data_IF_307646740436
#
_entry.id   IF_307646740436
#
_cell.length_a   1.000
_cell.length_b   1.000
_cell.length_c   1.000
_cell.angle_alpha   90.00
_cell.angle_beta   90.00
_cell.angle_gamma   90.00
#
_symmetry.space_group_name_H-M   'P 1'
#
loop_
_entity.id
_entity.type
_entity.pdbx_description
1 polymer ?
#
# COMPACT_ATOMS: atom_id res chain seq x y z
N UNK A 1 -21.85 1.83 -16.49
CA UNK A 1 -21.39 0.49 -16.42
C UNK A 1 -20.13 -0.06 -15.12
N UNK A 2 -20.56 -1.27 -14.19
CA UNK A 2 -19.67 -1.83 -13.49
C UNK A 2 -18.86 -2.94 -14.16
N UNK A 3 -17.92 -2.38 -13.81
CA UNK A 3 -16.89 -3.15 -14.53
C UNK A 3 -16.61 -4.28 -13.57
N UNK A 4 -16.97 -5.56 -14.64
CA UNK A 4 -16.45 -6.63 -13.99
C UNK A 4 -15.55 -6.64 -13.03
N UNK A 5 -16.01 -7.28 -11.74
CA UNK A 5 -14.94 -7.19 -10.48
C UNK A 5 -14.04 -8.19 -10.89
N UNK A 6 -12.51 -7.80 -10.17
CA UNK A 6 -11.37 -8.27 -10.88
C UNK A 6 -11.69 -10.25 -10.49
N UNK A 7 -11.31 -10.88 -11.37
CA UNK A 7 -12.28 -12.42 -10.70
C UNK A 7 -10.91 -12.91 -9.55
N UNK A 8 -11.35 -13.83 -8.93
CA UNK A 8 -10.29 -14.33 -7.49
C UNK A 8 -10.42 -15.83 -8.41
N UNK A 9 -8.95 -16.37 -7.40
CA UNK A 9 -8.91 -17.84 -7.73
C UNK A 9 -10.30 -18.70 -7.71
N UNK A 10 -10.93 -18.44 -6.53
CA UNK A 10 -12.03 -18.98 -5.89
C UNK A 10 -13.69 -19.16 -6.86
N UNK A 11 -13.40 -18.16 -7.59
CA UNK A 11 -14.43 -17.95 -8.67
C UNK A 11 -14.81 -19.16 -9.77
N UNK A 12 -16.09 -19.41 -9.84
CA UNK A 12 -16.28 -20.02 -11.25
C UNK A 12 -15.85 -20.41 -11.97
N UNK A 13 -15.27 -21.36 -12.58
CA UNK A 13 -15.19 -21.44 -14.07
C UNK A 13 -15.66 -20.32 -15.68
N UNK A 14 -17.05 -20.14 -15.15
CA UNK A 14 -17.69 -19.79 -16.43
C UNK A 14 -17.30 -18.11 -16.31
N UNK A 15 -16.95 -17.54 -15.13
CA UNK A 15 -17.02 -16.07 -14.92
C UNK A 15 -15.15 -16.14 -15.17
N UNK A 16 -14.62 -16.71 -14.52
CA UNK A 16 -13.25 -17.05 -15.15
C UNK A 16 -13.04 -17.08 -16.98
N UNK A 17 -13.89 -18.07 -17.77
CA UNK A 17 -13.93 -17.68 -19.04
C UNK A 17 -14.46 -16.38 -19.89
N UNK A 18 -15.50 -15.79 -19.00
CA UNK A 18 -15.80 -14.60 -19.54
C UNK A 18 -14.99 -13.56 -19.10
N UNK A 19 -14.44 -13.02 -17.83
CA UNK A 19 -13.18 -12.31 -18.30
C UNK A 19 -12.36 -12.58 -19.51
N UNK A 20 -11.67 -14.14 -19.22
CA UNK A 20 -10.94 -13.81 -20.38
C UNK A 20 -11.35 -14.00 -21.87
N UNK A 21 -12.50 -13.93 -22.48
CA UNK A 21 -13.04 -13.60 -23.72
C UNK A 21 -13.50 -11.65 -23.32
N UNK A 22 -13.90 -11.20 -22.43
CA UNK A 22 -13.90 -9.79 -22.20
C UNK A 22 -12.35 -9.19 -22.97
N UNK A 23 -11.20 -9.83 -21.92
CA UNK A 23 -9.51 -8.96 -22.13
C UNK A 23 -9.04 -9.91 -22.95
N UNK A 24 -9.72 -10.18 -24.00
CA UNK A 24 -9.02 -10.94 -25.14
C UNK A 24 -7.54 -11.83 -24.90
N UNK A 25 -8.47 -12.42 -23.53
CA UNK A 25 -7.71 -13.90 -22.67
C UNK A 25 -7.21 -15.42 -23.68
N UNK A 26 -6.30 -15.92 -24.41
CA UNK A 26 -6.75 -17.14 -25.11
C UNK A 26 -7.12 -18.08 -24.07
N UNK A 27 -8.23 -18.61 -24.28
CA UNK A 27 -8.53 -19.63 -22.99
C UNK A 27 -9.92 -20.62 -23.79
N UNK A 28 -9.51 -22.31 -23.41
CA UNK A 28 -11.10 -22.90 -24.11
C UNK A 28 -11.68 -22.98 -23.11
N UNK A 29 -12.86 -23.47 -23.45
CA UNK A 29 -13.89 -24.16 -22.40
C UNK A 29 -13.38 -25.78 -21.64
N UNK A 30 -12.61 -26.63 -22.29
CA UNK A 30 -11.52 -27.40 -22.19
C UNK A 30 -10.80 -27.43 -21.26
N UNK A 31 -10.30 -26.36 -20.73
CA UNK A 31 -9.03 -26.38 -19.91
C UNK A 31 -9.62 -26.51 -18.71
N UNK A 32 -8.55 -26.92 -17.77
CA UNK A 32 -8.60 -26.88 -16.21
C UNK A 32 -8.99 -25.73 -15.57
N UNK A 33 -9.92 -25.38 -15.00
CA UNK A 33 -10.07 -24.37 -14.33
C UNK A 33 -8.40 -23.29 -13.87
N UNK A 34 -7.52 -24.27 -13.29
CA UNK A 34 -6.22 -24.30 -12.93
C UNK A 34 -5.74 -23.29 -13.97
N UNK A 35 -5.34 -23.52 -14.86
CA UNK A 35 -4.83 -23.46 -16.38
C UNK A 35 -5.35 -21.74 -16.57
N UNK A 36 -6.72 -21.83 -16.70
CA UNK A 36 -7.36 -20.47 -16.84
C UNK A 36 -7.32 -19.69 -15.98
N UNK A 37 -7.34 -19.66 -14.60
CA UNK A 37 -6.70 -18.87 -13.79
C UNK A 37 -5.44 -18.60 -13.91
N UNK A 38 -4.74 -19.25 -14.06
CA UNK A 38 -3.62 -18.96 -14.47
C UNK A 38 -2.58 -17.85 -15.23
N UNK A 39 -3.31 -17.75 -16.24
CA UNK A 39 -3.57 -16.91 -17.70
C UNK A 39 -4.38 -15.79 -17.29
N UNK A 40 -5.52 -15.53 -16.05
CA UNK A 40 -6.10 -14.50 -15.82
C UNK A 40 -5.36 -14.26 -14.49
N UNK A 41 -4.37 -14.27 -13.86
CA UNK A 41 -3.93 -13.84 -12.63
C UNK A 41 -2.09 -13.50 -13.83
N UNK A 42 -1.96 -13.66 -14.81
CA UNK A 42 -0.90 -13.52 -15.26
C UNK A 42 -1.21 -11.76 -15.81
N UNK A 43 -2.73 -11.76 -16.32
CA UNK A 43 -3.17 -10.56 -16.85
C UNK A 43 -3.09 -9.77 -15.70
N UNK A 44 -3.73 -10.24 -15.07
CA UNK A 44 -4.13 -9.21 -13.50
C UNK A 44 -3.23 -8.53 -13.73
N UNK A 45 -1.58 -9.36 -13.11
CA UNK A 45 -0.70 -8.83 -12.21
C UNK A 45 0.09 -8.16 -13.35
N UNK A 46 -0.63 -7.67 -14.91
CA UNK A 46 0.77 -7.41 -15.77
C UNK A 46 0.20 -5.63 -16.14
N UNK A 47 -1.42 -5.85 -16.01
CA UNK A 47 -2.54 -4.84 -16.40
C UNK A 47 -3.69 -4.34 -15.20
N UNK A 48 -3.75 -4.98 -14.25
CA UNK A 48 -4.58 -4.19 -13.30
C UNK A 48 -3.87 -4.11 -11.91
N UNK A 49 -3.42 -2.57 -11.86
CA UNK A 49 -3.14 -1.81 -10.84
C UNK A 49 -4.07 -2.28 -10.07
N UNK A 50 -3.10 -1.36 -8.54
CA UNK A 50 -4.35 -1.36 -7.29
C UNK A 50 -5.49 -0.09 -7.24
N UNK A 51 -6.42 -0.55 -6.29
CA UNK A 51 -7.22 0.48 -7.18
C UNK A 51 -7.25 1.71 -6.18
N UNK A 52 -6.19 1.99 -5.18
CA UNK A 52 -5.76 2.91 -4.37
C UNK A 52 -5.41 3.54 -4.98
N UNK A 53 -3.92 3.38 -6.41
CA UNK A 53 -3.74 3.91 -7.00
C UNK A 53 -4.83 4.58 -8.47
N UNK A 54 -5.51 4.26 -8.81
CA UNK A 54 -6.78 4.93 -9.32
C UNK A 54 -7.44 5.83 -8.92
N UNK A 55 -7.84 5.73 -7.18
CA UNK A 55 -8.43 6.42 -6.69
C UNK A 55 -7.56 7.97 -6.94
N UNK A 56 -6.05 7.88 -6.27
CA UNK A 56 -4.99 8.50 -6.46
C UNK A 56 -4.84 9.51 -7.54
N UNK A 57 -4.84 9.00 -8.72
CA UNK A 57 -4.87 9.38 -9.87
C UNK A 57 -6.08 10.46 -10.14
N UNK A 58 -6.99 9.69 -10.22
CA UNK A 58 -9.03 10.56 -10.28
C UNK A 58 -8.81 12.18 -8.63
N UNK A 59 -7.74 11.73 -7.99
CA UNK A 59 -7.55 13.22 -7.22
C UNK A 59 -6.43 14.06 -7.41
N UNK A 60 -5.50 13.64 -8.76
CA UNK A 60 -4.34 14.65 -9.34
C UNK A 60 -2.95 14.28 -8.65
N UNK A 61 -3.34 13.56 -7.57
CA UNK A 61 -1.97 12.95 -6.91
C UNK A 61 -1.16 11.76 -7.66
N UNK A 62 0.33 12.51 -7.19
CA UNK A 62 1.50 11.60 -8.45
C UNK A 62 1.59 10.36 -6.98
N UNK A 63 1.58 9.18 -7.53
CA UNK A 63 2.18 8.07 -6.50
C UNK A 63 3.58 7.66 -7.13
N UNK A 64 4.01 7.70 -5.89
CA UNK A 64 5.68 7.24 -6.18
C UNK A 64 5.47 5.94 -5.28
N UNK A 65 6.23 4.78 -5.93
CA UNK A 65 6.08 3.49 -4.63
C UNK A 65 7.83 3.57 -4.05
N UNK A 66 7.90 3.31 -2.75
CA UNK A 66 8.84 2.68 -2.23
C UNK A 66 9.45 1.20 -2.81
N UNK A 67 10.79 0.78 -2.85
CA UNK A 67 11.49 -0.05 -3.18
C UNK A 67 10.65 -1.62 -1.50
N UNK A 68 10.64 -2.69 -2.23
CA UNK A 68 10.31 -3.35 -0.65
C UNK A 68 11.67 -3.24 0.19
N UNK A 69 11.20 -3.45 1.72
CA UNK A 69 12.17 -3.41 2.48
C UNK A 69 12.59 -2.44 3.38
N UNK A 70 12.44 -1.44 2.52
CA UNK A 70 13.61 0.46 2.76
C UNK A 70 12.17 1.26 3.33
N UNK A 71 11.70 0.68 4.66
CA UNK A 71 10.77 1.59 5.72
C UNK A 71 11.43 3.01 5.81
N UNK A 72 12.42 3.09 5.88
CA UNK A 72 13.83 4.15 5.95
C UNK A 72 13.33 5.46 4.41
N UNK A 73 13.21 4.98 3.32
CA UNK A 73 12.45 5.55 2.36
C UNK A 73 11.37 6.60 2.49
N UNK A 74 10.82 5.95 3.73
CA UNK A 74 9.29 6.42 3.87
C UNK A 74 9.23 7.73 5.46
N UNK A 75 9.10 9.01 5.24
CA UNK A 75 9.78 9.79 6.38
C UNK A 75 8.74 9.43 7.20
N UNK A 76 7.20 9.43 6.67
CA UNK A 76 6.16 8.89 8.19
C UNK A 76 6.66 7.70 8.98
N UNK A 77 7.65 7.10 8.97
CA UNK A 77 8.21 6.09 9.72
C UNK A 77 8.39 6.73 10.48
N UNK A 78 9.90 8.04 10.16
CA UNK A 78 10.40 8.41 11.68
C UNK A 78 9.01 9.50 12.42
N UNK A 79 8.20 10.10 11.68
CA UNK A 79 7.24 10.65 11.73
C UNK A 79 6.64 9.74 13.24
N UNK A 80 6.43 8.81 12.94
CA UNK A 80 5.76 7.53 13.73
C UNK A 80 6.80 7.50 15.08
N UNK A 81 7.64 6.95 14.53
CA UNK A 81 9.20 6.78 15.97
C UNK A 81 9.25 7.46 16.84
N UNK A 82 8.99 8.89 16.47
CA UNK A 82 8.85 10.29 17.79
C UNK A 82 7.66 10.10 18.12
N UNK A 83 6.33 10.05 17.52
CA UNK A 83 5.07 9.66 18.62
C UNK A 83 4.99 8.47 19.01
N UNK A 84 5.55 7.05 18.25
CA UNK A 84 5.53 6.36 19.47
C UNK A 84 5.88 6.73 21.03
N UNK A 85 7.37 6.84 20.98
CA UNK A 85 8.60 7.22 21.56
C UNK A 85 7.94 7.68 22.79
N UNK A 86 6.88 9.00 22.21
CA UNK A 86 6.47 9.80 23.40
C UNK A 86 5.29 9.25 24.03
N UNK A 87 4.57 8.82 23.16
CA UNK A 87 2.75 7.56 23.69
C UNK A 87 3.80 6.31 24.52
N UNK A 88 4.60 5.93 23.80
CA UNK A 88 5.36 4.97 25.16
C UNK A 88 6.16 4.95 26.10
N UNK A 89 6.50 5.92 26.39
CA UNK A 89 7.22 6.81 27.55
C UNK A 89 6.34 7.14 28.56
N UNK A 90 5.15 7.15 28.08
CA UNK A 90 3.74 6.57 29.37
C UNK A 90 2.81 5.95 29.56
N UNK A 91 3.57 4.60 29.25
CA UNK A 91 3.10 3.57 29.56
C UNK A 91 3.38 2.96 30.87
N UNK A 92 2.26 2.27 31.78
CA UNK A 92 2.51 1.30 32.90
C UNK A 92 1.61 0.29 32.44
N UNK A 93 1.17 -0.56 33.55
CA UNK A 93 0.52 -1.87 34.00
C UNK A 93 -1.16 -1.18 33.54
N UNK A 94 -0.97 -0.43 34.11
CA UNK A 94 -3.09 -0.09 33.79
C UNK A 94 -3.53 0.97 32.12
N UNK A 95 -2.62 1.33 31.49
CA UNK A 95 -2.64 1.79 30.13
C UNK A 95 -3.76 1.20 29.50
N UNK A 96 -4.92 2.00 29.87
CA UNK A 96 -5.71 1.23 28.48
C UNK A 96 -6.07 2.15 26.98
N UNK A 97 -6.90 1.82 25.96
CA UNK A 97 -6.44 1.69 24.89
C UNK A 97 -7.36 3.23 24.70
N UNK A 98 -7.92 3.85 25.60
CA UNK A 98 -8.81 5.35 25.34
C UNK A 98 -7.58 6.09 25.66
N UNK A 99 -6.22 5.60 27.24
CA UNK A 99 -5.71 6.58 27.50
C UNK A 99 -4.47 6.77 26.09
N UNK A 100 -3.92 5.38 25.55
CA UNK A 100 -3.36 5.47 24.44
C UNK A 100 -3.90 6.39 23.41
N UNK A 101 -5.11 6.21 22.48
CA UNK A 101 -5.69 7.28 21.96
C UNK A 101 -5.55 8.96 22.31
N UNK A 102 -5.90 9.25 23.53
CA UNK A 102 -5.96 10.72 24.63
C UNK A 102 -4.19 10.96 23.65
N UNK A 103 -3.51 9.93 24.60
CA UNK A 103 -1.95 10.51 24.42
C UNK A 103 -1.42 10.81 23.21
N UNK A 104 -2.28 9.70 21.96
CA UNK A 104 -1.87 10.34 21.09
C UNK A 104 -1.88 11.26 19.80
N UNK A 105 -3.36 11.56 20.09
CA UNK A 105 -4.07 12.58 20.21
C UNK A 105 -2.91 13.70 20.42
N UNK A 106 -2.44 13.95 21.63
CA UNK A 106 -1.95 15.38 22.49
C UNK A 106 -0.41 15.07 21.63
N UNK A 107 -0.01 13.66 21.26
CA UNK A 107 1.50 13.70 21.00
C UNK A 107 1.37 14.58 19.35
N UNK A 108 0.17 14.25 18.46
CA UNK A 108 0.02 14.78 17.22
C UNK A 108 -0.03 16.52 17.26
N UNK A 109 -0.52 17.11 18.25
CA UNK A 109 -0.58 18.58 18.40
C UNK A 109 0.54 19.09 18.57
N UNK A 110 1.67 18.19 19.20
CA UNK A 110 2.63 19.07 19.74
C UNK A 110 3.66 18.88 18.44
N UNK A 111 3.24 17.92 17.38
CA UNK A 111 4.51 18.07 15.95
C UNK A 111 4.43 18.94 15.36
N UNK A 112 5.66 19.85 15.85
CA UNK A 112 5.30 20.92 14.50
C UNK A 112 5.75 20.97 13.38
N UNK A 113 6.07 21.76 12.72
CA UNK A 113 6.24 21.48 10.86
C UNK A 113 7.91 21.15 10.63
N UNK A 114 8.60 22.08 11.80
CA UNK A 114 10.31 21.66 11.25
C UNK A 114 10.60 20.53 11.52
N UNK A 115 10.13 19.63 12.61
CA UNK A 115 9.87 18.00 12.85
C UNK A 115 9.66 17.33 11.94
N UNK A 116 8.51 17.98 11.24
CA UNK A 116 8.04 16.85 10.09
C UNK A 116 9.03 17.35 8.75
N UNK A 117 9.76 18.72 8.81
CA UNK A 117 10.59 19.33 7.59
C UNK A 117 11.61 17.94 7.82
N UNK A 118 12.49 18.01 8.98
CA UNK A 118 13.41 17.17 9.52
C UNK A 118 13.12 15.77 9.05
N UNK A 119 12.17 15.10 9.40
CA UNK A 119 12.01 13.70 8.85
C UNK A 119 12.37 14.00 7.58
N UNK A 120 11.60 14.59 6.35
CA UNK A 120 11.54 14.83 4.99
C UNK A 120 13.41 14.73 4.52
N UNK A 121 13.76 15.57 5.23
CA UNK A 121 15.11 15.97 4.75
C UNK A 121 15.81 14.33 4.98
N UNK A 122 15.67 14.21 6.09
CA UNK A 122 16.80 12.91 6.80
C UNK A 122 16.13 11.50 5.94
N UNK A 123 15.46 11.61 5.33
CA UNK A 123 14.94 10.35 4.49
C UNK A 123 15.34 10.85 2.96
N UNK A 124 15.26 12.49 2.57
CA UNK A 124 15.88 12.44 1.48
C UNK A 124 17.65 12.07 1.03
N UNK A 125 17.88 11.93 2.46
CA UNK A 125 19.50 11.99 2.39
C UNK A 125 19.63 10.55 2.43
N UNK A 126 19.14 9.43 2.86
CA UNK A 126 19.42 8.48 2.91
C UNK A 126 18.84 7.66 1.48
N UNK A 127 18.12 8.08 0.66
CA UNK A 127 17.65 8.15 -0.56
C UNK A 127 18.65 8.22 -1.83
N UNK A 128 19.69 9.36 -1.36
CA UNK A 128 20.49 9.99 -2.16
C UNK A 128 21.50 8.92 -1.55
N UNK A 129 22.14 8.87 -0.52
CA UNK A 129 22.97 8.04 -0.53
C UNK A 129 23.00 6.79 -1.03
N UNK A 130 21.94 6.08 -0.82
CA UNK A 130 21.12 4.59 -1.95
C UNK A 130 21.86 4.62 -3.16
N UNK A 131 21.28 5.99 -4.13
CA UNK A 131 21.46 6.57 -5.28
C UNK A 131 23.17 6.30 -5.52
N UNK A 132 23.99 6.81 -4.61
CA UNK A 132 25.27 6.87 -4.85
C UNK A 132 25.77 5.76 -4.84
N UNK A 133 25.21 4.61 -4.63
CA UNK A 133 26.13 3.66 -4.40
C UNK A 133 25.75 2.38 -5.13
N UNK A 134 24.70 2.39 -5.68
CA UNK A 134 23.92 1.70 -7.14
C UNK A 134 24.81 2.10 -8.42
#
# INVERSE_FOLDING_TARGET
MFTPLTPKKCDKKQILLQYCNEKNIDSNESDLKTMIWSKVETHIKRNVGPVVCEMAKNKIHRIIFSPPYYSNFQPIELVWANLKGTVGRMYDLNTKLSDVKIRLEKAFKNIVGNTIKGCITKTNMVIKLAYEIL
#
